data_IF_891453040577
#
_entry.id   IF_891453040577
#
_cell.length_a   1.000
_cell.length_b   1.000
_cell.length_c   1.000
_cell.angle_alpha   90.00
_cell.angle_beta   90.00
_cell.angle_gamma   90.00
#
_symmetry.space_group_name_H-M   'P 1'
#
loop_
_entity.id
_entity.type
_entity.pdbx_description
1 polymer ?
#
# COMPACT_ATOMS: atom_id res chain seq x y z
N UNK A 1 13.00 8.62 4.69
CA UNK A 1 13.96 7.70 4.45
C UNK A 1 13.58 6.81 2.84
N UNK A 2 14.00 7.13 2.36
CA UNK A 2 13.55 6.26 0.53
C UNK A 2 14.93 5.69 0.14
N UNK A 3 14.94 3.94 0.64
CA UNK A 3 15.75 3.17 0.05
C UNK A 3 14.65 2.67 -1.01
N UNK A 4 14.63 3.20 -2.10
CA UNK A 4 14.28 2.75 -3.36
C UNK A 4 12.87 1.29 -3.71
N UNK A 5 11.82 1.92 -3.55
CA UNK A 5 10.62 1.18 -3.70
C UNK A 5 10.14 1.52 -5.03
N UNK A 6 10.90 2.42 -5.46
CA UNK A 6 9.69 2.86 -6.75
C UNK A 6 10.70 3.12 -8.38
N UNK A 7 11.80 3.41 -8.17
CA UNK A 7 12.16 3.53 -9.64
C UNK A 7 12.50 2.24 -10.49
N UNK A 8 12.19 2.94 -11.81
CA UNK A 8 12.21 1.13 -12.47
C UNK A 8 11.19 0.39 -12.67
N UNK A 9 10.33 0.81 -11.61
CA UNK A 9 8.97 -0.76 -11.70
C UNK A 9 8.45 -0.26 -13.10
N UNK A 10 7.89 -1.35 -13.63
CA UNK A 10 6.55 -1.19 -15.41
C UNK A 10 5.45 -2.23 -14.94
N UNK A 11 4.54 -2.11 -15.86
CA UNK A 11 3.44 -2.73 -15.83
C UNK A 11 2.50 -3.20 -14.59
N UNK A 12 1.42 -3.54 -14.93
CA UNK A 12 0.62 -3.71 -13.58
C UNK A 12 0.55 -3.90 -12.30
N UNK A 13 -0.12 -3.21 -11.20
CA UNK A 13 0.54 -3.62 -10.00
C UNK A 13 -1.19 -3.83 -9.15
N UNK A 14 -1.04 -4.33 -8.09
CA UNK A 14 -2.20 -4.36 -7.03
C UNK A 14 -1.62 -4.08 -5.90
N UNK A 15 -2.58 -3.20 -4.97
CA UNK A 15 -2.44 -2.72 -3.35
C UNK A 15 -3.08 -3.18 -2.67
N UNK A 16 -2.65 -3.83 -2.20
CA UNK A 16 -4.10 -4.62 -0.77
C UNK A 16 -3.35 -3.84 0.20
N UNK A 17 -4.69 -3.36 1.51
CA UNK A 17 -4.64 -2.34 2.36
C UNK A 17 -5.47 -2.90 3.21
N UNK A 18 -5.03 -3.67 4.16
CA UNK A 18 -5.39 -4.53 5.24
C UNK A 18 -5.29 -3.82 6.44
N UNK A 19 -6.66 -3.16 7.33
CA UNK A 19 -7.35 -2.74 8.53
C UNK A 19 -6.44 -3.25 9.49
N UNK A 20 -5.51 -2.84 10.25
CA UNK A 20 -5.41 -2.52 11.07
C UNK A 20 -5.51 -2.40 12.81
N UNK A 21 -5.23 -2.80 14.24
CA UNK A 21 -6.11 -2.11 15.49
C UNK A 21 -5.57 -0.13 15.64
N UNK A 22 -3.92 -0.07 15.59
CA UNK A 22 -3.72 1.14 15.20
C UNK A 22 -2.40 1.23 14.91
N UNK A 23 -1.82 2.85 14.89
CA UNK A 23 -0.82 2.98 14.45
C UNK A 23 0.69 2.36 14.94
N UNK A 24 0.02 1.98 16.81
CA UNK A 24 0.79 1.08 17.00
C UNK A 24 0.51 -0.50 17.44
N UNK A 25 -0.04 -0.87 16.46
CA UNK A 25 -0.86 -1.90 16.73
C UNK A 25 -1.23 -2.51 15.25
N UNK A 26 -0.08 -3.70 14.76
CA UNK A 26 -0.31 -3.78 13.25
C UNK A 26 -1.33 -5.73 13.52
N UNK A 27 -1.68 -5.18 14.60
CA UNK A 27 -2.98 -6.65 14.86
C UNK A 27 -3.92 -6.47 13.53
N UNK A 28 -4.35 -7.55 12.87
CA UNK A 28 -5.28 -7.49 12.05
C UNK A 28 -6.63 -6.89 12.74
N UNK A 29 -7.73 -6.82 12.42
CA UNK A 29 -8.96 -6.29 12.60
C UNK A 29 -9.70 -7.53 12.22
N UNK A 30 -10.78 -7.67 13.16
CA UNK A 30 -12.10 -8.97 13.01
C UNK A 30 -13.29 -8.09 12.90
N UNK A 31 -14.05 -8.87 11.39
CA UNK A 31 -13.86 -9.40 10.76
C UNK A 31 -12.53 -8.26 9.91
N UNK A 32 -12.07 -9.41 9.18
CA UNK A 32 -10.48 -9.16 8.16
C UNK A 32 -11.28 -8.13 7.09
N UNK A 33 -10.88 -7.06 6.87
CA UNK A 33 -11.22 -5.90 6.26
C UNK A 33 -9.77 -5.44 5.46
N UNK A 34 -10.12 -6.07 4.22
CA UNK A 34 -9.14 -5.46 3.09
C UNK A 34 -9.32 -4.97 1.59
N UNK A 35 -8.69 -4.10 1.50
CA UNK A 35 -9.58 -3.00 0.08
C UNK A 35 -8.45 -3.05 -0.58
N UNK A 36 -8.84 -3.31 -2.18
CA UNK A 36 -7.59 -3.25 -3.76
C UNK A 36 -7.71 -2.37 -4.39
N UNK A 37 -6.57 -1.41 -4.40
CA UNK A 37 -6.79 -0.54 -5.53
C UNK A 37 -5.55 -1.50 -6.82
N UNK A 38 -6.20 -0.92 -8.14
CA UNK A 38 -4.63 -1.32 -9.17
C UNK A 38 -4.10 -0.14 -9.74
N UNK A 39 -3.37 0.15 -10.29
CA UNK A 39 -2.21 0.89 -11.19
C UNK A 39 -1.90 0.13 -12.19
N UNK A 40 -1.20 0.90 -13.20
CA UNK A 40 -0.13 0.76 -14.19
C UNK A 40 1.02 1.86 -13.85
N UNK A 41 1.81 1.16 -13.50
CA UNK A 41 3.26 1.86 -13.95
C UNK A 41 3.23 3.15 -14.52
N UNK A 42 3.40 4.25 -14.42
CA UNK A 42 3.89 4.84 -15.13
C UNK A 42 5.32 5.01 -16.11
N UNK A 43 5.56 5.05 -16.88
CA UNK A 43 6.65 5.19 -18.19
C UNK A 43 7.16 6.34 -18.59
N UNK A 44 8.47 6.32 -18.25
CA UNK A 44 9.07 7.80 -18.57
C UNK A 44 10.62 8.34 -18.19
N UNK A 45 10.80 9.20 -18.39
CA UNK A 45 12.24 9.25 -17.86
C UNK A 45 12.35 10.43 -16.60
N UNK A 46 13.07 10.37 -15.93
CA UNK A 46 13.06 10.54 -14.74
C UNK A 46 11.55 10.62 -13.86
N UNK A 47 10.81 9.76 -13.77
CA UNK A 47 10.04 9.37 -12.86
C UNK A 47 10.56 8.86 -11.60
N UNK A 48 10.62 9.62 -10.32
CA UNK A 48 10.85 8.97 -9.10
C UNK A 48 10.11 8.50 -8.80
N UNK A 49 8.05 8.48 -8.54
CA UNK A 49 7.07 7.72 -8.26
C UNK A 49 6.25 6.80 -9.27
N UNK A 50 6.47 6.20 -10.15
CA UNK A 50 5.49 5.38 -11.07
C UNK A 50 4.09 5.18 -10.91
N UNK A 51 4.17 4.45 -9.13
CA UNK A 51 2.85 3.72 -9.08
C UNK A 51 2.13 5.11 -8.01
N UNK A 52 1.23 4.77 -8.40
CA UNK A 52 0.47 5.88 -8.20
C UNK A 52 -0.92 4.77 -7.92
N UNK A 53 -1.47 4.67 -6.49
CA UNK A 53 -2.77 4.16 -6.32
C UNK A 53 -3.78 5.02 -5.58
N UNK A 54 -4.79 4.54 -6.32
CA UNK A 54 -6.09 5.36 -5.53
C UNK A 54 -7.53 4.58 -5.11
N UNK A 55 -7.41 5.41 -3.68
CA UNK A 55 -8.70 4.07 -3.04
C UNK A 55 -10.00 5.08 -3.15
N UNK A 56 -10.70 5.32 -4.29
CA UNK A 56 -12.17 5.85 -4.37
C UNK A 56 -12.95 5.34 -5.03
N UNK A 57 -12.25 4.10 -5.72
CA UNK A 57 -13.68 2.72 -5.72
C UNK A 57 -14.71 2.47 -5.04
N UNK A 58 -15.76 2.57 -5.08
CA UNK A 58 -16.91 1.98 -4.40
C UNK A 58 -16.48 0.67 -2.90
N UNK A 59 -16.86 0.40 -1.59
CA UNK A 59 -16.70 -0.49 -1.36
C UNK A 59 -14.79 -0.43 -1.65
N UNK A 60 -14.23 0.05 -2.16
CA UNK A 60 -12.69 0.40 -1.84
C UNK A 60 -11.73 1.22 -1.09
N UNK A 61 -12.72 2.29 -1.04
CA UNK A 61 -12.65 3.65 -0.61
C UNK A 61 -12.12 3.11 1.28
N UNK A 62 -10.98 3.73 1.43
CA UNK A 62 -10.33 3.90 2.89
C UNK A 62 -11.07 4.84 3.75
N UNK A 63 -11.22 3.85 4.72
CA UNK A 63 -12.53 4.72 5.84
C UNK A 63 -12.08 5.51 7.18
N UNK A 64 -12.12 6.83 7.02
CA UNK A 64 -11.63 7.52 7.53
C UNK A 64 -11.64 7.30 9.16
N UNK A 65 -10.40 7.61 9.77
CA UNK A 65 -10.06 7.17 11.00
C UNK A 65 -9.89 5.79 11.57
N UNK A 66 -9.90 5.01 10.39
CA UNK A 66 -8.94 3.52 10.43
C UNK A 66 -7.50 3.82 9.69
N UNK A 67 -6.52 2.52 10.30
CA UNK A 67 -5.39 1.87 9.74
C UNK A 67 -5.34 1.52 9.23
N UNK A 68 -4.31 1.39 8.18
CA UNK A 68 -4.25 0.26 7.24
C UNK A 68 -2.60 0.02 6.63
N UNK A 69 -2.24 -1.03 6.93
CA UNK A 69 -0.77 -1.75 6.43
C UNK A 69 -1.34 -1.88 4.82
N UNK A 70 0.28 -1.79 4.12
CA UNK A 70 -0.54 -1.88 2.88
C UNK A 70 0.87 -2.97 2.23
N UNK A 71 0.38 -3.88 1.07
CA UNK A 71 1.36 -5.05 0.14
C UNK A 71 1.25 -4.23 -1.21
N UNK A 72 2.13 -4.59 -1.36
CA UNK A 72 2.08 -4.52 -3.54
C UNK A 72 2.58 -5.53 -4.16
N UNK A 73 1.36 -6.31 -5.19
CA UNK A 73 1.97 -6.97 -5.75
C UNK A 73 2.32 -6.24 -7.23
N UNK A 74 2.90 -6.68 -8.53
CA UNK A 74 3.33 -6.74 -10.21
C UNK A 74 1.91 -8.20 -10.15
N UNK A 75 0.59 -7.48 -10.98
CA UNK A 75 0.13 -8.48 -11.45
C UNK A 75 0.40 -9.50 -11.89
N UNK A 76 1.39 -9.72 -12.73
CA UNK A 76 2.16 -11.13 -13.01
C UNK A 76 2.95 -12.15 -12.20
N UNK A 77 3.01 -11.69 -10.25
CA UNK A 77 3.42 -12.07 -9.42
C UNK A 77 4.66 -12.41 -10.04
N UNK A 78 5.68 -11.66 -10.48
CA UNK A 78 6.97 -11.69 -10.50
C UNK A 78 7.96 -10.43 -9.05
N UNK A 79 7.09 -9.55 -8.99
CA UNK A 79 7.34 -8.65 -7.93
C UNK A 79 6.68 -8.10 -7.03
N UNK A 80 6.85 -8.65 -5.44
CA UNK A 80 6.40 -8.06 -4.25
C UNK A 80 6.77 -6.88 -3.52
N UNK A 81 6.51 -6.01 -3.24
CA UNK A 81 6.41 -5.01 -2.58
C UNK A 81 6.10 -4.93 -1.20
N UNK A 82 6.75 -5.18 -0.40
CA UNK A 82 6.25 -5.33 1.29
C UNK A 82 7.34 -4.09 1.94
N UNK A 83 6.77 -3.29 2.29
CA UNK A 83 7.32 -2.34 3.74
C UNK A 83 7.62 -3.11 5.02
N UNK A 84 8.84 -3.38 4.78
CA UNK A 84 9.30 -4.43 5.78
C UNK A 84 8.78 -4.71 7.19
N UNK A 85 9.17 -6.16 8.24
CA UNK A 85 8.50 -6.12 9.27
C UNK A 85 9.12 -5.05 10.12
N UNK A 86 10.23 -5.03 9.87
CA UNK A 86 10.97 -4.26 11.17
C UNK A 86 10.45 -2.77 11.17
N UNK A 87 9.70 -2.05 9.87
CA UNK A 87 9.20 -0.51 10.02
C UNK A 87 7.83 -0.91 10.72
N UNK A 88 7.38 -2.25 10.33
CA UNK A 88 5.96 -2.63 11.01
C UNK A 88 5.79 -2.87 12.73
N UNK A 89 7.48 -3.32 12.86
CA UNK A 89 7.68 -2.94 14.47
C UNK A 89 8.22 -1.72 14.98
N UNK A 90 8.36 -0.47 14.60
CA UNK A 90 8.79 0.79 14.24
C UNK A 90 7.35 1.51 14.11
N UNK A 91 6.33 1.15 13.84
CA UNK A 91 5.20 2.16 13.60
C UNK A 91 5.42 3.12 12.41
N UNK A 92 6.33 2.84 11.09
CA UNK A 92 6.94 3.40 10.16
C UNK A 92 5.62 3.53 8.96
N UNK A 93 4.85 2.33 8.88
CA UNK A 93 4.08 1.84 7.69
C UNK A 93 2.96 1.96 7.98
N UNK A 94 2.46 2.05 9.47
CA UNK A 94 0.49 2.55 9.18
C UNK A 94 0.12 4.02 8.83
N UNK A 95 -0.72 3.97 8.36
CA UNK A 95 -1.30 5.75 7.54
C UNK A 95 -2.88 5.36 8.32
N UNK A 96 -3.14 6.38 8.85
CA UNK A 96 -4.06 7.27 9.36
C UNK A 96 -5.03 7.54 7.95
N UNK A 97 -6.22 6.93 7.68
CA UNK A 97 -7.11 7.70 6.23
C UNK A 97 -7.33 9.24 6.56
N UNK A 98 -6.59 9.75 5.96
CA UNK A 98 -7.29 11.54 6.15
C UNK A 98 -8.31 12.03 4.74
N UNK A 99 -9.06 12.98 5.28
CA UNK A 99 -9.76 13.15 3.67
C UNK A 99 -9.35 14.16 3.17
#
# INVERSE_FOLDING_TARGET
MHHSPVKGVTGKWSAFATEVKSLTDNTLVDPLKVKVARTTAIEGDNIEFPLIFRWDKQGQKLEKSKFYTFIFWKDDGSKKIVFNSRHIEQNNDTFQATE
#
